data_IF_755671063615
#
_entry.id   IF_755671063615
#
_cell.length_a   1.000
_cell.length_b   1.000
_cell.length_c   1.000
_cell.angle_alpha   90.00
_cell.angle_beta   90.00
_cell.angle_gamma   90.00
#
_symmetry.space_group_name_H-M   'P 1'
#
loop_
_entity.id
_entity.type
_entity.pdbx_description
1 polymer ?
#
# COMPACT_ATOMS: atom_id res chain seq x y z
N UNK A 1 35.76 -35.25 2.54
CA UNK A 1 36.06 -35.35 3.70
C UNK A 1 35.45 -34.23 4.42
N UNK A 2 34.48 -33.91 5.04
CA UNK A 2 33.50 -35.21 5.91
C UNK A 2 32.05 -34.29 5.85
N UNK A 3 30.69 -34.71 5.50
CA UNK A 3 29.37 -34.83 6.11
C UNK A 3 28.79 -35.03 5.55
N UNK A 4 28.50 -36.14 4.10
CA UNK A 4 27.97 -37.30 3.58
C UNK A 4 27.82 -38.20 4.11
N UNK A 5 27.86 -38.88 5.42
CA UNK A 5 28.00 -39.85 5.67
C UNK A 5 26.68 -40.08 6.91
N UNK A 6 25.43 -39.64 6.70
CA UNK A 6 24.49 -40.42 7.73
C UNK A 6 23.24 -39.91 6.74
N UNK A 7 23.01 -40.91 5.53
CA UNK A 7 22.36 -41.31 5.25
C UNK A 7 21.37 -42.54 5.61
N UNK A 8 20.67 -42.60 6.37
CA UNK A 8 20.22 -43.40 7.71
C UNK A 8 18.84 -44.10 6.51
N UNK A 9 19.51 -45.00 6.32
CA UNK A 9 18.42 -46.00 5.45
C UNK A 9 17.02 -46.64 5.68
N UNK A 10 16.78 -46.56 6.90
CA UNK A 10 16.08 -47.57 7.42
C UNK A 10 14.77 -46.45 8.06
N UNK A 11 13.59 -46.01 7.21
CA UNK A 11 12.51 -45.52 7.61
C UNK A 11 11.44 -45.91 7.05
N UNK A 12 10.46 -46.75 7.77
CA UNK A 12 9.12 -47.31 6.93
C UNK A 12 8.24 -46.15 6.86
N UNK A 13 7.08 -47.17 5.43
CA UNK A 13 6.35 -45.70 4.64
C UNK A 13 5.04 -45.40 5.91
N UNK A 14 5.33 -44.32 6.67
CA UNK A 14 3.98 -43.76 7.15
C UNK A 14 4.29 -42.39 7.60
N UNK A 15 4.07 -42.18 6.35
CA UNK A 15 3.91 -40.72 5.42
C UNK A 15 2.72 -39.64 6.51
N UNK A 16 3.20 -39.93 7.95
CA UNK A 16 2.91 -38.39 8.59
C UNK A 16 3.07 -37.17 7.60
N UNK A 17 2.52 -36.46 7.37
CA UNK A 17 2.82 -35.10 6.96
C UNK A 17 3.04 -34.55 7.91
N UNK A 18 4.48 -33.98 8.26
CA UNK A 18 5.13 -33.43 8.68
C UNK A 18 4.86 -32.03 8.51
N UNK A 19 4.39 -31.26 9.13
CA UNK A 19 3.78 -29.84 9.53
C UNK A 19 5.38 -29.43 9.58
N UNK A 20 5.60 -28.70 8.24
CA UNK A 20 6.89 -28.10 8.78
C UNK A 20 6.31 -26.65 9.18
N UNK A 21 6.71 -26.27 10.66
CA UNK A 21 6.08 -24.76 10.40
C UNK A 21 6.35 -23.47 10.13
N UNK A 22 5.72 -22.51 9.18
CA UNK A 22 6.47 -21.77 8.16
C UNK A 22 7.31 -21.15 8.37
N UNK A 23 8.30 -21.24 8.07
CA UNK A 23 9.40 -20.32 8.16
C UNK A 23 8.85 -18.83 8.50
N UNK A 24 9.39 -18.08 9.68
CA UNK A 24 9.27 -16.41 9.94
C UNK A 24 9.17 -15.57 8.40
N UNK A 25 10.02 -15.76 7.78
CA UNK A 25 9.95 -15.71 6.56
C UNK A 25 8.69 -15.67 5.43
N UNK A 26 8.32 -16.71 5.33
CA UNK A 26 7.16 -16.64 4.61
C UNK A 26 5.74 -16.39 5.79
N UNK A 27 5.59 -16.48 7.45
CA UNK A 27 4.83 -15.79 7.90
C UNK A 27 4.79 -13.66 7.62
N UNK A 28 5.63 -13.46 7.36
CA UNK A 28 6.01 -12.52 6.69
C UNK A 28 5.55 -11.92 6.13
N UNK A 29 6.05 -12.93 5.10
CA UNK A 29 5.76 -12.57 3.18
C UNK A 29 4.22 -12.82 2.94
N UNK A 30 3.68 -13.83 3.67
CA UNK A 30 1.87 -14.00 4.05
C UNK A 30 1.31 -12.75 4.24
N UNK A 31 1.55 -11.88 5.63
CA UNK A 31 0.90 -11.13 5.90
C UNK A 31 1.42 -9.19 4.69
N UNK A 32 2.75 -9.60 4.60
CA UNK A 32 2.70 -8.49 3.31
C UNK A 32 1.58 -9.03 2.09
N UNK A 33 1.65 -9.46 1.60
CA UNK A 33 0.69 -9.58 0.14
C UNK A 33 -0.69 -9.38 0.88
N UNK A 34 -0.81 -10.04 1.98
CA UNK A 34 -2.38 -9.92 2.31
C UNK A 34 -2.52 -8.08 2.53
N UNK A 35 -1.49 -7.36 3.15
CA UNK A 35 -1.99 -6.42 3.58
C UNK A 35 -1.83 -5.46 2.24
N UNK A 36 -0.84 -5.68 1.80
CA UNK A 36 -1.00 -5.20 -0.31
C UNK A 36 -1.82 -5.39 -0.90
N UNK A 37 -2.46 -6.61 -0.78
CA UNK A 37 -4.25 -6.13 -1.24
C UNK A 37 -4.80 -5.45 -0.51
N UNK A 38 -5.05 -5.41 0.72
CA UNK A 38 -5.83 -4.56 1.29
C UNK A 38 -5.64 -3.09 1.17
N UNK A 39 -4.45 -2.70 1.15
CA UNK A 39 -3.97 -1.03 0.81
C UNK A 39 -4.27 -0.99 -0.48
N UNK A 40 -3.65 -1.61 -1.62
CA UNK A 40 -4.76 -1.66 -3.14
C UNK A 40 -5.95 -1.39 -3.30
N UNK A 41 -6.84 -2.21 -2.58
CA UNK A 41 -8.24 -2.22 -2.40
C UNK A 41 -8.60 -0.87 -1.80
N UNK A 42 -8.07 -0.84 -0.33
CA UNK A 42 -8.18 1.00 0.34
C UNK A 42 -8.33 1.85 -0.70
N UNK A 43 -7.08 2.29 -1.56
CA UNK A 43 -6.57 3.40 -2.42
C UNK A 43 -7.46 3.28 -3.72
N UNK A 44 -8.28 2.10 -4.17
CA UNK A 44 -9.14 2.41 -5.33
C UNK A 44 -10.30 3.09 -4.57
N UNK A 45 -10.53 2.66 -3.42
CA UNK A 45 -12.22 2.49 -3.08
C UNK A 45 -11.78 4.53 -2.45
N UNK A 46 -10.86 4.85 -1.96
CA UNK A 46 -10.56 6.58 -1.78
C UNK A 46 -10.40 7.24 -2.88
N UNK A 47 -9.72 6.83 -3.95
CA UNK A 47 -9.99 7.13 -5.45
C UNK A 47 -11.23 7.63 -5.69
N UNK A 48 -11.75 6.28 -5.95
CA UNK A 48 -13.07 6.59 -6.18
C UNK A 48 -14.03 7.40 -5.40
N UNK A 49 -13.93 7.67 -4.16
CA UNK A 49 -15.30 8.18 -3.63
C UNK A 49 -13.90 9.83 -4.16
N UNK A 50 -12.66 10.23 -4.20
CA UNK A 50 -12.68 11.58 -4.42
C UNK A 50 -12.80 12.41 -5.60
N UNK A 51 -13.27 11.00 -6.48
CA UNK A 51 -13.54 11.35 -7.82
C UNK A 51 -15.40 12.09 -7.47
N UNK A 52 -15.81 11.50 -6.99
CA UNK A 52 -17.31 12.43 -6.23
C UNK A 52 -17.65 13.83 -6.73
N UNK A 53 -16.20 15.01 -6.98
CA UNK A 53 -16.13 16.22 -7.32
C UNK A 53 -15.49 16.35 -8.39
N UNK A 54 -15.63 17.40 -9.25
CA UNK A 54 -14.94 17.39 -10.24
C UNK A 54 -13.49 17.70 -10.14
N UNK A 55 -12.94 18.69 -9.02
CA UNK A 55 -11.85 18.94 -8.96
C UNK A 55 -10.94 17.72 -7.90
N UNK A 56 -11.70 16.63 -7.31
CA UNK A 56 -11.17 15.67 -6.82
C UNK A 56 -10.98 14.48 -7.63
N UNK A 57 -11.46 14.59 -9.11
CA UNK A 57 -11.31 13.43 -10.22
C UNK A 57 -9.97 13.47 -10.53
N UNK A 58 -9.40 14.95 -10.80
CA UNK A 58 -8.12 15.30 -11.48
C UNK A 58 -7.16 14.39 -10.44
N UNK A 59 -7.37 14.18 -9.09
CA UNK A 59 -6.69 13.49 -8.90
C UNK A 59 -6.55 12.12 -7.83
N UNK A 60 -7.87 11.68 -7.98
CA UNK A 60 -8.48 10.37 -7.61
C UNK A 60 -8.32 9.56 -8.83
N UNK A 61 -8.26 9.43 -10.56
CA UNK A 61 -8.07 8.83 -11.32
C UNK A 61 -6.46 8.14 -10.85
N UNK A 62 -5.77 9.46 -10.97
CA UNK A 62 -4.26 8.64 -10.46
C UNK A 62 -4.31 7.73 -9.55
N UNK A 63 -4.96 8.05 -8.44
CA UNK A 63 -4.93 7.27 -6.95
C UNK A 63 -5.56 5.65 -7.50
N UNK A 64 -6.67 5.72 -8.06
CA UNK A 64 -7.31 4.40 -8.74
C UNK A 64 -6.51 3.85 -9.41
N UNK A 65 -5.39 4.41 -10.40
CA UNK A 65 -4.96 3.38 -11.13
C UNK A 65 -3.20 2.75 -10.58
N UNK A 66 -2.57 3.63 -9.44
CA UNK A 66 -1.93 2.68 -8.44
C UNK A 66 -2.43 1.54 -7.82
N UNK A 67 -3.36 2.22 -7.06
CA UNK A 67 -4.23 0.98 -6.14
C UNK A 67 -4.62 0.01 -7.01
N UNK A 68 -4.69 -0.17 -8.31
CA UNK A 68 -4.67 -1.10 -9.47
C UNK A 68 -3.34 -2.03 -9.30
N UNK A 69 -2.75 -1.08 -9.38
CA UNK A 69 -1.03 -1.69 -9.43
C UNK A 69 -0.56 -2.52 -8.33
N UNK A 70 -0.74 -2.00 -6.67
CA UNK A 70 -0.72 -2.87 -5.51
C UNK A 70 -1.37 -4.00 -6.22
N UNK A 71 -2.30 -4.12 -6.00
CA UNK A 71 -3.21 -5.10 -5.81
C UNK A 71 -2.66 -6.45 -6.53
N UNK A 72 -2.25 -5.37 -8.54
CA UNK A 72 -1.41 -6.60 -9.38
C UNK A 72 0.21 -6.94 -8.75
N UNK A 73 0.61 -6.55 -8.21
CA UNK A 73 1.87 -6.89 -7.35
C UNK A 73 1.56 -8.11 -6.17
N UNK A 74 0.36 -7.72 -5.67
CA UNK A 74 0.15 -8.63 -4.38
C UNK A 74 -0.81 -10.08 -4.75
N UNK A 75 -0.73 -9.80 -6.22
CA UNK A 75 -1.32 -11.47 -7.31
C UNK A 75 -0.09 -12.11 -7.42
N UNK A 76 0.48 -11.46 -7.96
CA UNK A 76 1.91 -12.04 -8.54
C UNK A 76 3.04 -12.63 -7.19
N UNK A 77 2.76 -11.93 -6.20
CA UNK A 77 3.26 -12.70 -4.70
C UNK A 77 2.63 -13.80 -4.21
N UNK A 78 1.43 -14.09 -5.07
CA UNK A 78 0.37 -14.97 -4.26
C UNK A 78 0.87 -16.54 -5.13
N UNK A 79 1.30 -15.80 -6.74
CA UNK A 79 1.40 -17.12 -7.67
C UNK A 79 2.54 -17.38 -7.34
N UNK A 80 3.51 -16.17 -7.07
CA UNK A 80 5.22 -16.84 -6.41
C UNK A 80 4.98 -17.67 -5.05
N UNK A 81 4.31 -17.44 -4.29
CA UNK A 81 3.79 -18.66 -3.16
C UNK A 81 3.62 -19.86 -3.34
N UNK A 82 2.77 -19.82 -4.36
CA UNK A 82 1.71 -21.41 -5.26
C UNK A 82 2.73 -21.73 -6.14
N UNK A 83 3.83 -21.29 -7.07
CA UNK A 83 4.40 -21.80 -7.92
C UNK A 83 5.76 -22.04 -7.79
N UNK A 84 6.48 -21.24 -6.70
CA UNK A 84 7.81 -20.91 -6.80
C UNK A 84 8.26 -20.21 -7.70
N UNK A 85 7.72 -19.82 -8.49
CA UNK A 85 8.41 -19.15 -9.81
C UNK A 85 9.22 -18.05 -9.98
N UNK A 86 10.60 -17.52 -9.93
CA UNK A 86 11.14 -16.51 -10.10
C UNK A 86 10.71 -15.39 -10.57
N UNK A 87 10.02 -15.66 -11.47
CA UNK A 87 9.35 -14.93 -12.99
C UNK A 87 8.33 -14.05 -11.91
N UNK A 88 7.41 -14.59 -11.36
CA UNK A 88 6.31 -14.46 -10.36
C UNK A 88 6.96 -13.20 -9.26
N UNK A 89 7.65 -13.45 -8.42
CA UNK A 89 8.54 -12.32 -7.93
C UNK A 89 9.43 -11.27 -8.49
N UNK A 90 10.18 -11.31 -9.49
CA UNK A 90 10.42 -10.44 -10.19
C UNK A 90 9.31 -9.32 -10.69
N UNK A 91 7.94 -9.74 -11.52
CA UNK A 91 7.14 -9.09 -11.78
C UNK A 91 6.37 -8.65 -10.52
N UNK A 92 6.13 -8.86 -9.76
CA UNK A 92 5.58 -8.90 -8.27
C UNK A 92 6.35 -7.47 -7.99
N UNK A 93 7.59 -7.20 -7.92
CA UNK A 93 8.67 -6.32 -7.08
C UNK A 93 8.38 -5.53 -8.54
N UNK A 94 8.71 -5.25 -9.68
CA UNK A 94 8.44 -4.26 -10.41
C UNK A 94 7.19 -3.72 -10.54
N UNK A 95 5.72 -4.19 -10.49
CA UNK A 95 4.58 -3.81 -10.00
C UNK A 95 4.73 -2.80 -9.29
N UNK A 96 5.19 -3.29 -7.95
CA UNK A 96 5.50 -2.86 -6.36
C UNK A 96 6.20 -1.26 -6.53
N UNK A 97 7.38 -1.55 -7.80
CA UNK A 97 8.00 -0.26 -7.94
C UNK A 97 7.34 0.95 -8.65
N UNK A 98 6.74 0.46 -9.37
CA UNK A 98 5.45 1.22 -10.45
C UNK A 98 4.97 1.62 -9.21
N UNK A 99 4.38 1.11 -8.35
CA UNK A 99 3.60 1.67 -7.24
C UNK A 99 4.03 3.08 -6.87
N UNK A 100 5.42 2.45 -6.35
CA UNK A 100 5.88 3.53 -5.28
C UNK A 100 6.44 4.82 -5.93
N UNK A 101 7.18 4.41 -7.49
CA UNK A 101 7.23 5.11 -7.85
C UNK A 101 6.01 6.52 -8.21
N UNK A 102 4.82 6.53 -8.58
CA UNK A 102 3.53 7.37 -8.39
C UNK A 102 3.16 7.73 -7.25
N UNK A 103 2.78 6.46 -6.20
CA UNK A 103 3.07 7.39 -5.18
C UNK A 103 3.56 8.67 -4.37
N UNK A 104 4.70 8.42 -4.68
CA UNK A 104 5.59 8.91 -4.03
C UNK A 104 5.26 10.89 -4.76
N UNK A 105 4.68 10.97 -5.90
CA UNK A 105 4.74 12.14 -6.58
C UNK A 105 3.69 12.66 -6.01
N UNK A 106 2.09 11.42 -5.70
CA UNK A 106 1.20 12.16 -5.18
C UNK A 106 1.48 12.63 -3.90
N UNK A 107 1.88 12.12 -2.71
CA UNK A 107 2.21 12.68 -1.56
C UNK A 107 2.93 14.20 -1.79
N UNK A 108 3.58 14.01 -3.00
CA UNK A 108 4.25 15.64 -2.42
C UNK A 108 3.23 16.70 -2.89
N UNK A 109 2.65 16.06 -4.08
CA UNK A 109 1.25 17.15 -4.28
C UNK A 109 0.19 17.38 -3.27
N UNK A 110 0.02 16.13 -2.98
CA UNK A 110 -0.96 16.70 -1.40
C UNK A 110 -0.34 17.37 -0.33
N UNK A 111 0.97 17.22 -0.24
CA UNK A 111 1.66 17.88 0.74
C UNK A 111 1.51 19.56 0.25
N UNK A 112 1.61 19.77 -1.06
CA UNK A 112 1.96 21.38 -1.09
C UNK A 112 0.24 21.91 -1.22
N UNK A 113 -0.69 21.01 -1.35
CA UNK A 113 -2.02 21.58 -1.22
C UNK A 113 -2.42 21.88 -0.10
N UNK A 114 -1.98 21.01 0.95
CA UNK A 114 -2.69 20.80 2.56
C UNK A 114 -1.71 22.35 3.16
N UNK A 115 -0.39 22.33 2.73
CA UNK A 115 0.42 23.65 2.94
C UNK A 115 -0.22 25.27 2.60
N UNK A 116 -0.81 25.11 1.27
CA UNK A 116 -1.53 26.23 0.91
C UNK A 116 -2.74 26.54 1.33
N UNK A 117 -3.91 25.68 1.59
CA UNK A 117 -5.03 25.30 2.24
C UNK A 117 -4.79 25.55 3.56
N UNK A 118 -4.02 25.46 4.69
CA UNK A 118 -3.69 25.91 6.36
C UNK A 118 -3.36 27.36 5.85
N UNK A 119 -2.56 27.83 4.78
CA UNK A 119 -2.12 29.40 4.55
C UNK A 119 -3.70 30.05 4.40
N UNK A 120 -4.40 29.65 3.57
CA UNK A 120 -5.41 30.29 2.91
C UNK A 120 -6.78 30.37 4.11
N UNK A 121 -6.69 28.96 4.86
CA UNK A 121 -7.18 28.72 5.80
C UNK A 121 -7.00 30.18 7.16
N UNK A 122 -5.90 30.59 7.64
CA UNK A 122 -5.56 31.39 8.41
C UNK A 122 -5.74 32.93 7.80
N UNK A 123 -5.40 32.94 6.67
CA UNK A 123 -5.53 34.62 5.92
C UNK A 123 -6.73 34.77 5.92
N UNK A 124 -7.83 33.82 6.19
CA UNK A 124 -9.47 34.19 5.79
C UNK A 124 -9.84 34.60 7.41
N UNK A 125 -9.52 33.01 8.39
CA UNK A 125 -9.82 33.09 9.58
C UNK A 125 -9.72 34.00 10.30
N UNK A 126 -9.06 35.26 10.41
CA UNK A 126 -7.95 35.79 11.05
C UNK A 126 -9.12 37.54 11.15
N UNK A 127 -9.40 37.70 9.53
CA UNK A 127 -10.51 38.82 9.45
C UNK A 127 -11.56 38.44 9.92
N UNK A 128 -11.78 37.45 9.89
CA UNK A 128 -13.14 37.34 10.16
C UNK A 128 -13.51 37.36 11.60
N UNK A 129 -12.38 36.77 12.07
CA UNK A 129 -12.54 36.94 14.21
C UNK A 129 -12.47 38.81 14.23
N UNK A 130 -11.35 39.02 13.62
CA UNK A 130 -11.42 40.76 13.74
C UNK A 130 -12.63 41.43 13.54
N UNK A 131 -13.34 41.12 12.68
CA UNK A 131 -15.09 41.97 12.63
C UNK A 131 -16.01 41.79 13.88
N UNK A 132 -15.86 40.16 13.89
CA UNK A 132 -16.55 40.06 15.15
C UNK A 132 -16.45 40.38 16.22
N UNK A 133 -15.01 40.81 16.78
CA UNK A 133 -14.55 41.30 18.14
C UNK A 133 -15.28 43.15 17.61
N UNK A 134 -14.63 43.65 16.50
CA UNK A 134 -15.29 45.24 16.27
C UNK A 134 -16.44 45.08 16.60
N UNK A 135 -17.67 44.26 16.06
CA UNK A 135 -19.40 44.13 16.44
C UNK A 135 -19.23 44.33 17.83
N UNK A 136 -18.56 43.64 18.48
CA UNK A 136 -19.01 43.63 19.77
C UNK A 136 -18.53 44.75 20.61
N UNK A 137 -17.72 45.57 20.33
CA UNK A 137 -17.26 46.87 21.06
C UNK A 137 -18.03 47.67 20.52
N UNK A 138 -18.68 47.90 19.93
CA UNK A 138 -19.32 48.73 19.24
C UNK A 138 -20.81 48.52 19.49
N UNK A 139 -21.18 47.48 19.73
CA UNK A 139 -22.70 47.39 19.98
C UNK A 139 -22.97 47.46 21.32
#
# INVERSE_FOLDING_TARGET
MDHLDNINLDSPPNTEPTIIPPTMFQMTFLQMVKDMRFVGMFIIIYGAISCLSIVGAIVGIPYIFIGMRMRESADQFEIFKTTNSSQALRIGFELQAKYYRIIKILIIIMLVLIVVGIIAFFAILIPIISSIYDMQRYG
#
